data_IF_423834617438
#
_entry.id   IF_423834617438
#
_cell.length_a   1.000
_cell.length_b   1.000
_cell.length_c   1.000
_cell.angle_alpha   90.00
_cell.angle_beta   90.00
_cell.angle_gamma   90.00
#
_symmetry.space_group_name_H-M   'P 1'
#
loop_
_entity.id
_entity.type
_entity.pdbx_description
1 polymer ?
#
# COMPACT_ATOMS: atom_id res chain seq x y z
N UNK A 1 -26.97 4.36 -27.67
CA UNK A 1 -27.99 3.32 -27.62
C UNK A 1 -29.66 4.05 -28.67
N UNK A 2 -30.09 2.67 -29.41
CA UNK A 2 -31.47 3.43 -29.35
C UNK A 2 -32.35 3.66 -28.38
N UNK A 3 -33.10 4.82 -28.38
CA UNK A 3 -34.18 4.67 -27.02
C UNK A 3 -35.58 5.50 -28.33
N UNK A 4 -36.82 4.73 -28.11
CA UNK A 4 -37.82 5.05 -28.24
C UNK A 4 -38.73 6.19 -27.17
N UNK A 5 -38.86 7.06 -27.82
CA UNK A 5 -39.47 8.12 -27.16
C UNK A 5 -40.84 8.65 -27.67
N UNK A 6 -41.95 8.26 -26.56
CA UNK A 6 -43.16 9.03 -26.76
C UNK A 6 -43.69 9.95 -26.05
N UNK A 7 -44.37 10.79 -26.66
CA UNK A 7 -44.43 11.87 -25.78
C UNK A 7 -45.44 12.87 -26.91
N UNK A 8 -46.25 13.78 -26.23
CA UNK A 8 -47.11 14.60 -27.09
C UNK A 8 -46.86 16.20 -26.30
N UNK A 9 -45.90 16.82 -27.00
CA UNK A 9 -45.59 18.61 -26.37
C UNK A 9 -44.74 19.31 -27.54
N UNK A 10 -45.14 20.17 -27.19
CA UNK A 10 -44.01 21.04 -27.27
C UNK A 10 -43.02 21.36 -26.92
N UNK A 11 -41.87 21.48 -27.12
CA UNK A 11 -40.41 20.92 -26.32
C UNK A 11 -40.10 20.21 -25.66
N UNK A 12 -39.70 19.17 -26.24
CA UNK A 12 -39.38 18.00 -26.00
C UNK A 12 -37.36 18.10 -26.12
N UNK A 13 -37.15 17.32 -25.17
CA UNK A 13 -35.84 17.19 -25.03
C UNK A 13 -35.23 16.17 -24.36
N UNK A 14 -33.83 16.12 -24.69
CA UNK A 14 -32.96 14.28 -24.06
C UNK A 14 -31.92 15.10 -22.96
N UNK A 15 -32.12 14.46 -21.90
CA UNK A 15 -30.85 14.41 -20.72
C UNK A 15 -29.91 13.02 -20.96
N UNK A 16 -28.45 13.57 -20.80
CA UNK A 16 -27.63 12.44 -20.64
C UNK A 16 -27.02 12.73 -19.54
N UNK A 17 -27.13 12.06 -18.42
CA UNK A 17 -26.86 12.05 -16.92
C UNK A 17 -25.26 11.91 -16.87
N UNK A 18 -24.66 12.06 -15.79
CA UNK A 18 -23.20 11.32 -15.45
C UNK A 18 -23.51 10.73 -14.38
N UNK A 19 -24.02 9.33 -14.44
CA UNK A 19 -24.30 8.38 -14.22
C UNK A 19 -24.46 7.05 -14.55
N UNK A 20 -23.94 5.81 -14.35
CA UNK A 20 -24.18 4.53 -14.84
C UNK A 20 -25.90 4.08 -14.68
N UNK A 21 -26.19 3.10 -15.40
CA UNK A 21 -27.75 2.06 -14.97
C UNK A 21 -26.81 1.29 -14.26
N UNK A 22 -28.27 0.75 -13.48
CA UNK A 22 -27.90 -0.80 -12.38
C UNK A 22 -27.30 -2.25 -13.32
N UNK A 23 -27.91 -1.72 -14.91
CA UNK A 23 -27.62 -2.86 -15.53
C UNK A 23 -26.58 -2.92 -16.21
N UNK A 24 -25.48 -2.02 -15.98
CA UNK A 24 -23.85 -2.10 -16.40
C UNK A 24 -23.12 -2.38 -15.32
N UNK A 25 -23.15 -3.27 -14.19
CA UNK A 25 -22.47 -4.05 -13.75
C UNK A 25 -21.28 -3.57 -12.15
N UNK A 26 -21.79 -2.34 -12.52
CA UNK A 26 -21.57 -1.28 -11.50
C UNK A 26 -22.14 0.38 -11.23
N UNK A 27 -23.23 0.81 -10.26
CA UNK A 27 -23.76 1.61 -10.13
C UNK A 27 -22.59 3.05 -9.72
N UNK A 28 -22.58 3.91 -10.90
CA UNK A 28 -21.96 5.03 -10.38
C UNK A 28 -22.48 6.48 -10.41
N UNK A 29 -22.26 7.32 -9.78
CA UNK A 29 -23.13 8.63 -9.68
C UNK A 29 -22.36 9.79 -10.01
N UNK A 30 -21.73 10.62 -10.84
CA UNK A 30 -21.14 11.84 -10.70
C UNK A 30 -21.86 13.20 -9.83
N UNK A 31 -21.38 13.63 -8.79
CA UNK A 31 -22.57 14.65 -8.28
C UNK A 31 -21.67 16.22 -7.74
N UNK A 32 -22.70 16.90 -7.98
CA UNK A 32 -22.03 18.39 -7.55
C UNK A 32 -21.99 18.73 -6.08
N UNK A 33 -21.48 19.19 -5.68
CA UNK A 33 -21.25 19.61 -4.13
C UNK A 33 -22.97 19.67 -3.33
N UNK A 34 -23.66 19.87 -4.53
CA UNK A 34 -24.75 20.16 -3.53
C UNK A 34 -25.68 18.83 -3.62
N UNK A 35 -24.96 18.11 -4.48
CA UNK A 35 -25.65 16.42 -4.48
C UNK A 35 -26.31 16.36 -5.43
N UNK A 36 -26.44 16.99 -6.42
CA UNK A 36 -26.93 17.05 -7.77
C UNK A 36 -25.98 16.03 -9.02
N UNK A 37 -26.88 15.45 -9.60
CA UNK A 37 -26.12 14.45 -10.69
C UNK A 37 -25.96 15.65 -12.06
N UNK A 38 -24.85 15.58 -12.41
CA UNK A 38 -24.58 16.36 -13.87
C UNK A 38 -25.16 15.98 -14.79
N UNK A 39 -25.82 16.86 -15.81
CA UNK A 39 -26.76 16.64 -17.04
C UNK A 39 -26.03 17.18 -18.28
N UNK A 40 -25.97 16.89 -19.18
CA UNK A 40 -25.95 17.68 -20.46
C UNK A 40 -27.55 17.85 -21.06
N UNK A 41 -28.11 18.62 -21.50
CA UNK A 41 -29.25 18.56 -22.11
C UNK A 41 -29.21 18.80 -23.85
N UNK A 42 -30.17 18.49 -24.60
CA UNK A 42 -30.29 18.91 -25.82
C UNK A 42 -31.70 18.82 -26.15
N UNK A 43 -32.30 19.94 -27.09
CA UNK A 43 -33.55 20.00 -27.35
C UNK A 43 -33.83 19.59 -28.62
N UNK A 44 -35.12 18.88 -28.38
CA UNK A 44 -36.05 17.94 -29.90
C UNK A 44 -36.56 18.79 -30.56
N UNK A 45 -36.52 19.32 -31.31
CA UNK A 45 -37.26 20.26 -32.49
C UNK A 45 -37.44 19.44 -33.39
N UNK A 46 -37.55 17.89 -34.04
CA UNK A 46 -37.87 17.60 -34.77
C UNK A 46 -38.65 16.51 -34.73
N UNK A 47 -40.08 16.86 -35.96
CA UNK A 47 -40.62 15.28 -36.28
C UNK A 47 -40.03 13.83 -36.74
N UNK A 48 -40.41 12.84 -36.00
CA UNK A 48 -39.64 11.33 -36.71
C UNK A 48 -38.66 10.54 -35.88
N UNK A 49 -37.56 9.94 -36.59
CA UNK A 49 -36.68 9.15 -36.34
C UNK A 49 -35.53 10.31 -36.49
N UNK A 50 -35.01 10.77 -34.90
CA UNK A 50 -33.93 11.84 -34.74
C UNK A 50 -32.68 11.10 -34.24
N UNK A 51 -31.83 11.03 -34.72
CA UNK A 51 -30.26 11.02 -34.24
C UNK A 51 -29.65 12.04 -33.78
N UNK A 52 -29.59 12.08 -32.22
CA UNK A 52 -29.16 12.76 -31.58
C UNK A 52 -27.38 12.69 -30.92
N UNK A 53 -26.32 13.50 -31.85
CA UNK A 53 -25.16 13.49 -31.35
C UNK A 53 -24.93 14.51 -30.52
N UNK A 54 -24.41 13.93 -28.96
CA UNK A 54 -24.15 14.86 -27.71
C UNK A 54 -22.59 15.05 -27.53
N UNK A 55 -22.41 16.11 -28.09
CA UNK A 55 -21.05 16.51 -28.35
C UNK A 55 -20.57 17.61 -27.05
N UNK A 56 -20.16 17.12 -25.95
CA UNK A 56 -19.32 17.24 -24.63
C UNK A 56 -17.83 17.62 -24.83
N UNK A 57 -18.01 18.96 -25.41
CA UNK A 57 -16.93 18.88 -25.65
C UNK A 57 -16.07 19.66 -23.89
N UNK A 58 -14.76 20.16 -24.16
CA UNK A 58 -14.17 20.66 -22.87
C UNK A 58 -14.29 21.92 -23.09
N UNK A 59 -15.01 22.71 -23.83
CA UNK A 59 -15.33 24.44 -23.51
C UNK A 59 -16.46 24.19 -22.35
N UNK A 60 -17.42 22.98 -22.35
CA UNK A 60 -18.52 22.74 -21.33
C UNK A 60 -17.72 22.51 -19.71
N UNK A 61 -18.14 23.65 -18.99
CA UNK A 61 -17.24 23.15 -17.98
C UNK A 61 -18.02 22.02 -16.83
N UNK A 62 -19.20 21.33 -17.60
CA UNK A 62 -19.53 19.76 -17.43
C UNK A 62 -19.05 18.86 -17.85
N UNK A 63 -17.79 19.16 -18.64
CA UNK A 63 -17.59 17.51 -19.14
C UNK A 63 -16.60 16.71 -18.28
N UNK A 64 -15.94 17.74 -17.29
CA UNK A 64 -14.85 17.03 -16.47
C UNK A 64 -15.95 15.79 -15.47
N UNK A 65 -17.45 16.09 -15.79
CA UNK A 65 -18.26 14.95 -14.68
C UNK A 65 -18.43 13.72 -15.27
N UNK A 66 -18.21 13.97 -17.32
CA UNK A 66 -18.30 12.93 -18.05
C UNK A 66 -16.87 11.74 -18.31
N UNK A 67 -16.17 12.89 -18.07
CA UNK A 67 -14.48 12.09 -17.92
C UNK A 67 -15.01 11.16 -16.66
N UNK A 68 -15.05 11.46 -15.88
CA UNK A 68 -14.65 10.82 -14.39
C UNK A 68 -15.68 9.72 -14.59
N UNK A 69 -16.76 9.90 -14.83
CA UNK A 69 -17.56 8.84 -15.21
C UNK A 69 -17.06 7.78 -16.26
N UNK A 70 -16.41 8.00 -17.43
CA UNK A 70 -15.30 6.78 -18.06
C UNK A 70 -14.45 6.84 -17.71
N UNK A 71 -13.54 6.93 -16.91
CA UNK A 71 -12.52 6.72 -16.52
C UNK A 71 -13.01 5.63 -15.25
N UNK A 72 -14.01 5.65 -14.27
CA UNK A 72 -15.08 4.95 -13.83
C UNK A 72 -15.71 3.77 -13.89
N UNK A 73 -16.06 4.29 -15.72
CA UNK A 73 -16.13 2.65 -15.90
C UNK A 73 -15.83 2.06 -16.32
N UNK A 74 -14.57 2.56 -16.96
CA UNK A 74 -13.47 1.53 -17.48
C UNK A 74 -13.01 0.77 -15.99
N UNK A 75 -12.51 1.00 -14.58
CA UNK A 75 -12.14 0.95 -13.87
C UNK A 75 -13.50 -0.36 -13.28
N UNK A 76 -14.62 -0.08 -13.46
CA UNK A 76 -15.80 -0.86 -13.35
C UNK A 76 -15.37 -2.68 -14.52
N UNK A 77 -15.36 -2.07 -15.31
CA UNK A 77 -15.09 -3.06 -15.85
C UNK A 77 -13.98 -4.25 -16.19
N UNK A 78 -13.05 -3.28 -15.64
CA UNK A 78 -11.75 -4.57 -15.29
C UNK A 78 -12.13 -5.20 -14.31
N UNK A 79 -12.62 -4.65 -13.56
CA UNK A 79 -13.20 -5.20 -12.18
C UNK A 79 -13.55 -6.86 -12.46
N UNK A 80 -14.86 -6.37 -13.52
CA UNK A 80 -15.89 -7.49 -13.70
C UNK A 80 -15.10 -8.65 -14.47
N UNK A 81 -14.25 -8.26 -15.07
CA UNK A 81 -13.11 -9.39 -15.89
C UNK A 81 -12.26 -10.63 -14.53
N UNK A 82 -12.25 -10.00 -13.09
CA UNK A 82 -12.06 -10.74 -12.40
C UNK A 82 -12.32 -11.06 -11.50
N UNK A 83 -13.53 -10.18 -11.41
CA UNK A 83 -14.89 -10.68 -9.81
C UNK A 83 -16.28 -10.50 -10.54
N UNK A 84 -16.85 -11.86 -10.41
CA UNK A 84 -18.36 -12.01 -10.36
C UNK A 84 -18.87 -11.39 -9.16
N UNK A 85 -18.52 -10.54 -8.26
CA UNK A 85 -19.10 -9.63 -7.39
C UNK A 85 -19.62 -8.57 -7.61
N UNK A 86 -20.99 -7.99 -7.32
CA UNK A 86 -21.05 -6.58 -7.82
C UNK A 86 -20.62 -5.76 -6.85
N UNK A 87 -19.97 -4.69 -7.02
CA UNK A 87 -19.55 -3.80 -5.97
C UNK A 87 -21.05 -2.65 -5.72
N UNK A 88 -20.61 -2.15 -3.98
CA UNK A 88 -21.35 -1.49 -4.20
C UNK A 88 -21.52 -0.42 -4.70
N UNK A 89 -23.14 0.94 -5.24
CA UNK A 89 -22.84 2.21 -5.61
C UNK A 89 -21.82 3.32 -4.98
N UNK A 90 -20.95 3.24 -6.01
CA UNK A 90 -19.55 4.64 -6.13
C UNK A 90 -20.85 6.33 -6.24
N UNK A 91 -20.55 6.88 -5.21
CA UNK A 91 -20.67 8.41 -5.21
C UNK A 91 -19.39 8.86 -5.92
N UNK A 92 -19.28 9.86 -6.50
CA UNK A 92 -18.15 11.02 -6.42
C UNK A 92 -19.00 12.14 -6.19
N UNK A 93 -17.90 13.24 -5.80
CA UNK A 93 -17.87 14.80 -5.35
C UNK A 93 -17.11 15.28 -6.11
N UNK A 94 -17.64 16.10 -7.31
CA UNK A 94 -16.98 17.25 -7.67
C UNK A 94 -17.69 18.26 -8.04
N UNK A 95 -17.14 19.30 -8.11
CA UNK A 95 -17.19 21.10 -8.63
C UNK A 95 -16.26 21.63 -9.02
N UNK A 96 -16.56 22.08 -10.33
CA UNK A 96 -15.64 22.75 -11.59
C UNK A 96 -15.03 23.66 -10.41
N UNK A 97 -14.01 24.21 -10.77
CA UNK A 97 -12.99 25.69 -10.03
C UNK A 97 -13.61 25.58 -8.66
N UNK A 98 -13.40 24.59 -8.61
CA UNK A 98 -13.24 24.42 -6.67
C UNK A 98 -12.32 23.84 -5.50
N UNK A 99 -11.79 24.44 -4.67
CA UNK A 99 -10.99 23.89 -4.05
C UNK A 99 -10.98 23.71 -2.52
N UNK A 100 -12.19 23.59 -2.82
CA UNK A 100 -12.95 23.12 -1.23
C UNK A 100 -12.89 21.87 -0.62
N UNK A 101 -12.21 20.93 -1.78
CA UNK A 101 -12.37 19.29 -1.65
C UNK A 101 -10.88 18.98 -2.17
N UNK A 102 -9.88 18.41 -1.36
CA UNK A 102 -8.96 17.59 -2.49
C UNK A 102 -9.30 16.39 -3.02
N UNK A 103 -8.53 15.83 -3.31
CA UNK A 103 -8.69 14.72 -4.43
C UNK A 103 -8.09 12.98 -2.71
N UNK A 104 -9.47 12.56 -3.09
CA UNK A 104 -9.46 11.38 -2.03
C UNK A 104 -10.61 10.40 -1.84
N UNK A 105 -10.37 9.15 -1.35
CA UNK A 105 -11.61 8.38 -1.39
C UNK A 105 -12.12 8.51 0.17
N UNK A 106 -13.07 9.02 0.52
CA UNK A 106 -13.78 9.04 2.52
C UNK A 106 -14.55 7.66 2.42
N UNK A 107 -14.55 6.62 3.19
CA UNK A 107 -15.43 5.80 3.47
C UNK A 107 -16.13 5.93 4.88
N UNK A 108 -15.34 6.46 6.25
CA UNK A 108 -16.15 7.05 7.25
C UNK A 108 -15.10 8.01 7.69
N UNK A 109 -14.26 8.47 7.70
CA UNK A 109 -13.53 9.70 8.47
C UNK A 109 -12.92 10.65 7.70
N UNK A 110 -13.23 11.69 7.30
CA UNK A 110 -12.09 13.25 7.08
C UNK A 110 -11.69 14.06 8.67
N UNK A 111 -10.04 13.78 8.42
CA UNK A 111 -9.75 14.91 9.45
C UNK A 111 -10.62 14.46 11.24
N UNK A 112 -10.80 13.41 11.38
CA UNK A 112 -11.49 12.95 12.79
C UNK A 112 -13.19 13.24 12.63
N UNK A 113 -13.66 13.24 11.58
CA UNK A 113 -15.31 13.66 11.83
C UNK A 113 -16.00 12.89 10.55
N UNK A 114 -16.90 13.14 10.53
CA UNK A 114 -17.64 11.99 9.14
C UNK A 114 -17.22 12.68 8.06
N UNK A 115 -17.35 11.79 6.57
CA UNK A 115 -17.40 12.41 5.44
C UNK A 115 -18.01 12.95 5.12
N UNK A 116 -17.64 14.59 4.68
CA UNK A 116 -18.27 15.74 4.11
C UNK A 116 -19.76 15.45 3.38
N UNK A 117 -20.50 14.45 2.79
CA UNK A 117 -21.39 14.78 2.35
C UNK A 117 -21.75 13.01 1.86
N UNK A 118 -21.36 12.35 2.73
CA UNK A 118 -21.23 10.71 3.39
C UNK A 118 -19.95 10.00 2.57
N UNK A 119 -20.23 8.82 2.16
CA UNK A 119 -19.27 8.03 1.57
C UNK A 119 -19.34 8.31 0.26
N UNK A 120 -17.72 8.28 -0.23
CA UNK A 120 -17.59 8.38 -1.74
C UNK A 120 -16.36 8.74 -1.91
N UNK A 121 -15.90 9.41 -3.27
CA UNK A 121 -14.87 10.05 -4.18
C UNK A 121 -14.69 11.59 -3.85
N UNK A 122 -14.05 11.89 -3.43
CA UNK A 122 -14.11 13.51 -3.67
C UNK A 122 -12.89 14.17 -4.81
N UNK A 123 -13.54 15.08 -5.09
CA UNK A 123 -12.11 15.30 -6.47
C UNK A 123 -11.82 16.83 -6.12
N UNK A 124 -10.63 17.61 -6.40
CA UNK A 124 -10.14 18.75 -6.92
C UNK A 124 -10.86 19.49 -7.73
N UNK A 125 -11.13 20.34 -7.93
CA UNK A 125 -11.71 21.07 -9.47
C UNK A 125 -11.44 22.26 -9.64
N UNK A 126 -9.80 22.29 -8.55
CA UNK A 126 -9.28 23.56 -8.92
C UNK A 126 -9.68 24.89 -8.78
N UNK A 127 -9.05 25.72 -9.28
CA UNK A 127 -9.56 27.42 -9.10
C UNK A 127 -10.29 28.02 -10.41
N UNK A 128 -10.58 28.91 -10.21
CA UNK A 128 -11.19 29.71 -11.77
C UNK A 128 -9.95 30.11 -12.75
N UNK A 129 -8.99 30.46 -11.83
CA UNK A 129 -7.54 29.96 -12.94
C UNK A 129 -7.24 29.02 -13.18
N UNK A 130 -7.56 28.18 -13.06
CA UNK A 130 -7.56 26.86 -13.51
C UNK A 130 -6.32 26.10 -12.36
N UNK A 131 -5.33 25.62 -12.43
CA UNK A 131 -3.93 24.88 -11.18
C UNK A 131 -4.60 23.12 -11.86
N UNK A 132 -4.06 22.64 -10.57
CA UNK A 132 -4.76 21.36 -10.01
C UNK A 132 -6.08 21.33 -10.11
N UNK A 133 -6.61 20.38 -11.29
CA UNK A 133 -7.53 19.75 -11.77
C UNK A 133 -7.57 18.49 -12.00
N UNK A 134 -7.92 17.36 -10.83
CA UNK A 134 -7.99 16.05 -11.25
C UNK A 134 -9.07 15.37 -12.54
N UNK A 135 -10.04 16.25 -12.74
CA UNK A 135 -11.50 15.67 -13.34
C UNK A 135 -10.82 14.52 -15.08
N UNK A 136 -9.56 15.17 -15.16
CA UNK A 136 -9.01 14.66 -16.65
C UNK A 136 -7.16 14.19 -15.83
N UNK A 137 -7.78 13.85 -14.59
CA UNK A 137 -5.89 13.27 -14.20
C UNK A 137 -6.26 11.83 -14.05
N UNK A 138 -6.79 10.80 -14.94
CA UNK A 138 -6.69 9.42 -15.08
C UNK A 138 -6.10 8.53 -14.28
N UNK A 139 -4.84 8.70 -14.19
CA UNK A 139 -4.54 8.17 -12.83
C UNK A 139 -4.84 8.25 -11.27
N UNK A 140 -5.01 9.21 -11.00
CA UNK A 140 -5.19 9.96 -9.88
C UNK A 140 -6.70 9.61 -9.36
N UNK A 141 -7.77 9.37 -10.74
CA UNK A 141 -8.89 8.83 -10.40
C UNK A 141 -8.64 7.60 -10.70
N UNK A 142 -7.98 6.82 -11.40
CA UNK A 142 -7.86 5.35 -10.98
C UNK A 142 -7.46 5.16 -9.31
N UNK A 143 -6.26 5.71 -8.71
CA UNK A 143 -5.92 5.43 -7.79
C UNK A 143 -6.93 5.50 -6.54
N UNK A 144 -8.16 6.67 -6.65
CA UNK A 144 -9.03 6.74 -5.71
C UNK A 144 -10.12 5.81 -5.75
N UNK A 145 -10.30 5.55 -7.13
CA UNK A 145 -10.81 4.28 -7.53
C UNK A 145 -10.73 2.78 -6.83
N UNK A 146 -9.18 3.03 -6.50
CA UNK A 146 -8.68 1.44 -6.14
C UNK A 146 -8.82 1.56 -4.20
N UNK A 147 -8.86 2.69 -3.82
CA UNK A 147 -9.28 3.33 -2.12
C UNK A 147 -10.64 2.55 -1.99
N UNK A 148 -11.62 3.03 -3.27
CA UNK A 148 -12.75 2.72 -2.99
C UNK A 148 -12.99 1.30 -3.06
N UNK A 149 -11.93 0.55 -4.16
CA UNK A 149 -12.25 -0.87 -4.05
C UNK A 149 -11.87 -1.51 -2.72
N UNK A 150 -10.29 -1.38 -2.01
CA UNK A 150 -10.32 -1.87 -0.98
C UNK A 150 -11.46 -2.12 0.09
N UNK A 151 -12.08 -0.53 0.14
CA UNK A 151 -12.97 -0.61 1.09
C UNK A 151 -14.30 -1.07 1.21
N UNK A 152 -14.49 -1.84 -0.66
CA UNK A 152 -15.69 -2.26 -0.73
C UNK A 152 -15.68 -3.81 -0.79
N UNK A 153 -13.70 -4.00 -1.05
CA UNK A 153 -13.46 -6.04 -1.30
C UNK A 153 -12.60 -6.09 -0.39
N UNK A 154 -11.85 -5.44 0.23
CA UNK A 154 -10.72 -5.77 1.43
C UNK A 154 -11.08 -5.06 2.69
N UNK A 155 -9.85 -5.22 3.31
CA UNK A 155 -9.83 -4.23 4.89
C UNK A 155 -9.52 -2.75 4.29
N UNK A 156 -10.36 -1.62 4.54
CA UNK A 156 -9.60 -0.26 4.98
C UNK A 156 -9.12 -0.20 6.04
N UNK A 157 -7.70 -0.72 6.59
CA UNK A 157 -7.43 -0.24 8.10
C UNK A 157 -6.08 0.85 7.67
N UNK A 158 -5.84 1.51 7.15
CA UNK A 158 -4.89 2.43 6.50
C UNK A 158 -5.03 4.11 7.62
N UNK A 159 -4.10 3.98 8.17
CA UNK A 159 -4.20 4.93 8.57
C UNK A 159 -4.84 6.56 7.93
N UNK A 160 -4.33 6.69 7.01
CA UNK A 160 -4.19 7.12 5.45
C UNK A 160 -3.36 8.86 5.90
N UNK A 161 -3.52 9.95 5.64
CA UNK A 161 -2.92 11.06 6.10
C UNK A 161 -1.68 11.51 4.87
N UNK A 162 -1.33 12.58 5.13
CA UNK A 162 0.12 13.26 4.00
C UNK A 162 1.50 12.14 4.31
N UNK A 163 1.59 11.84 2.91
CA UNK A 163 2.84 10.48 2.86
C UNK A 163 3.66 11.40 1.43
N UNK A 164 4.79 10.55 1.20
CA UNK A 164 5.42 10.79 0.11
C UNK A 164 6.20 9.52 -0.48
N UNK A 165 5.88 9.66 -1.79
CA UNK A 165 6.37 8.05 -3.04
C UNK A 165 7.66 7.89 -2.68
N UNK A 166 8.69 8.47 -2.14
CA UNK A 166 9.94 8.07 -1.80
C UNK A 166 10.29 8.07 -0.38
N UNK A 167 9.28 7.80 0.57
CA UNK A 167 9.23 7.44 1.89
C UNK A 167 9.34 5.73 1.74
N UNK A 168 10.21 5.31 2.92
CA UNK A 168 10.74 3.77 2.66
C UNK A 168 10.23 3.52 4.10
N UNK A 169 9.70 3.68 4.96
CA UNK A 169 9.59 3.75 6.30
C UNK A 169 7.91 3.75 6.98
N UNK A 170 7.45 4.33 6.18
CA UNK A 170 5.54 4.52 6.42
C UNK A 170 5.24 3.39 7.24
N UNK A 171 3.98 3.76 8.03
CA UNK A 171 3.10 2.27 8.11
C UNK A 171 2.28 1.79 7.21
N UNK A 172 2.91 -0.05 7.24
CA UNK A 172 2.60 -0.94 6.63
C UNK A 172 1.69 -0.94 5.61
N UNK A 173 0.17 -0.47 6.85
CA UNK A 173 -1.23 -0.53 6.02
C UNK A 173 -0.89 0.78 5.00
N UNK A 174 -0.71 1.60 5.40
CA UNK A 174 -0.56 2.86 4.34
C UNK A 174 -0.18 2.79 2.93
N UNK A 175 1.32 2.24 3.28
CA UNK A 175 2.16 1.85 2.27
C UNK A 175 1.46 0.73 1.44
N UNK A 176 0.81 -0.40 1.58
CA UNK A 176 -0.22 -1.50 1.08
C UNK A 176 -1.42 -0.44 0.70
N UNK A 177 -2.37 -0.08 1.15
CA UNK A 177 -3.43 1.07 0.74
C UNK A 177 -2.88 1.71 -0.43
N UNK A 178 -1.95 2.74 -0.37
CA UNK A 178 -1.25 3.71 -1.41
C UNK A 178 -0.55 2.95 -2.28
N UNK A 179 0.10 1.86 -2.30
CA UNK A 179 0.47 1.12 -3.29
C UNK A 179 0.23 0.22 -4.14
N UNK A 180 -1.37 -0.51 -3.86
CA UNK A 180 -2.38 -0.72 -4.36
C UNK A 180 -2.84 0.18 -5.09
N UNK A 181 -3.20 1.97 -4.91
CA UNK A 181 -3.53 3.17 -5.59
C UNK A 181 -2.48 3.48 -6.86
N UNK A 182 -0.94 2.78 -6.58
CA UNK A 182 -0.15 3.38 -7.21
C UNK A 182 -0.32 2.08 -8.48
N UNK A 183 -0.55 0.84 -8.35
CA UNK A 183 -0.51 -0.30 -9.07
C UNK A 183 -1.76 -0.22 -9.84
N UNK A 184 -2.81 0.02 -9.53
CA UNK A 184 -4.29 -0.16 -9.82
C UNK A 184 -4.16 0.99 -11.33
N UNK A 185 -3.92 2.01 -11.24
CA UNK A 185 -4.06 2.69 -12.80
C UNK A 185 -3.35 1.99 -13.78
N UNK A 186 -2.13 1.40 -13.43
CA UNK A 186 -1.58 0.71 -14.63
C UNK A 186 -1.78 -0.88 -14.50
N UNK A 187 -2.68 -1.99 -13.58
CA UNK A 187 -3.25 -2.20 -14.30
C UNK A 187 -4.34 -2.46 -15.30
N UNK A 188 -5.46 -1.28 -14.77
CA UNK A 188 -6.47 -0.89 -15.69
C UNK A 188 -5.89 -0.60 -17.25
N UNK A 189 -5.03 0.42 -17.63
CA UNK A 189 -4.44 0.76 -18.59
C UNK A 189 -3.80 0.13 -19.62
N UNK A 190 -3.26 -1.09 -18.94
CA UNK A 190 -2.36 -2.38 -19.70
C UNK A 190 -3.50 -3.18 -19.98
N UNK A 191 -4.65 -3.32 -19.24
CA UNK A 191 -5.93 -4.06 -19.65
C UNK A 191 -6.60 -2.67 -20.67
N UNK A 192 -6.67 -2.18 -20.94
CA UNK A 192 -7.39 -0.91 -21.39
C UNK A 192 -6.71 -1.22 -23.06
N UNK A 193 -5.17 -1.15 -22.97
CA UNK A 193 -4.36 -1.10 -24.01
C UNK A 193 -4.69 -2.79 -25.13
N UNK A 194 -4.42 -3.70 -23.99
CA UNK A 194 -5.07 -4.79 -24.56
C UNK A 194 -6.59 -5.07 -25.32
N UNK A 195 -7.07 -4.85 -24.82
CA UNK A 195 -8.44 -5.27 -25.02
C UNK A 195 -9.92 -4.04 -25.52
N UNK A 196 -9.19 -3.05 -25.09
CA UNK A 196 -10.56 -1.10 -25.25
C UNK A 196 -9.15 -0.36 -25.82
N UNK A 197 -8.30 -0.23 -27.12
CA UNK A 197 -7.73 0.71 -26.61
C UNK A 197 -7.95 1.82 -27.35
N UNK A 198 -9.36 2.13 -27.76
CA UNK A 198 -10.35 3.49 -28.17
C UNK A 198 -10.31 3.79 -27.18
N UNK A 199 -10.33 3.69 -26.11
CA UNK A 199 -10.57 3.89 -24.90
C UNK A 199 -9.25 4.54 -23.53
N UNK A 200 -8.57 4.11 -24.39
CA UNK A 200 -6.92 4.20 -23.65
C UNK A 200 -6.53 5.48 -23.81
N UNK A 201 -7.05 6.38 -22.77
CA UNK A 201 -6.43 7.95 -22.45
C UNK A 201 -5.02 7.97 -22.00
N UNK A 202 -3.92 7.84 -22.77
CA UNK A 202 -2.26 7.99 -22.70
C UNK A 202 -1.60 7.63 -23.57
N UNK A 203 -0.52 9.19 -23.03
CA UNK A 203 0.20 9.63 -24.23
C UNK A 203 0.92 8.25 -24.81
N UNK A 204 1.37 7.93 -26.26
CA UNK A 204 1.63 6.64 -26.64
C UNK A 204 3.21 6.43 -26.38
N UNK A 205 3.74 7.49 -26.17
CA UNK A 205 5.52 7.35 -25.50
C UNK A 205 5.04 6.77 -23.69
N UNK A 206 4.27 7.00 -23.61
CA UNK A 206 4.27 6.38 -21.97
C UNK A 206 3.79 5.01 -21.97
N UNK A 207 4.81 4.19 -20.69
CA UNK A 207 4.17 3.03 -20.90
C UNK A 207 2.72 2.97 -20.01
N UNK A 208 2.25 2.04 -20.07
CA UNK A 208 0.80 1.64 -19.27
C UNK A 208 1.20 1.72 -17.58
N UNK A 209 2.20 1.77 -17.35
CA UNK A 209 2.89 1.59 -16.11
C UNK A 209 3.14 2.86 -15.20
N UNK A 210 2.72 4.09 -15.69
CA UNK A 210 3.04 5.67 -15.66
C UNK A 210 1.96 6.12 -14.92
N UNK A 211 2.42 6.66 -13.85
CA UNK A 211 1.43 7.21 -12.75
C UNK A 211 1.41 9.03 -13.18
N UNK A 212 0.20 9.49 -13.24
CA UNK A 212 0.63 11.17 -14.26
C UNK A 212 -0.57 12.05 -13.46
N UNK A 213 0.35 12.79 -12.65
CA UNK A 213 -0.78 13.85 -12.36
C UNK A 213 0.07 15.24 -12.52
N UNK A 214 -1.25 16.18 -13.25
CA UNK A 214 -1.15 17.14 -13.59
C UNK A 214 -1.53 18.42 -13.32
N UNK A 215 -0.98 19.80 -13.17
CA UNK A 215 -1.20 21.10 -12.69
C UNK A 215 -1.22 22.15 -14.09
N UNK A 216 -2.29 22.13 -14.01
CA UNK A 216 -2.40 22.90 -15.42
C UNK A 216 -2.03 21.94 -16.85
N UNK A 217 -0.39 22.46 -17.27
CA UNK A 217 -0.15 21.51 -18.47
C UNK A 217 0.78 21.14 -17.89
N UNK A 218 1.24 21.04 -17.32
CA UNK A 218 2.72 19.77 -16.89
C UNK A 218 2.62 19.00 -15.94
N UNK A 219 3.01 17.93 -15.69
CA UNK A 219 3.06 16.90 -15.12
C UNK A 219 3.52 17.61 -13.76
N UNK A 220 2.47 17.55 -12.61
CA UNK A 220 3.65 17.59 -11.47
C UNK A 220 4.21 16.39 -11.03
N UNK A 221 3.65 15.37 -10.77
CA UNK A 221 4.17 13.49 -10.36
C UNK A 221 4.00 13.30 -12.23
N UNK A 222 5.29 12.80 -12.44
CA UNK A 222 5.02 11.30 -13.59
C UNK A 222 6.39 9.98 -13.21
N UNK A 223 5.78 9.07 -12.79
CA UNK A 223 6.58 8.42 -12.51
C UNK A 223 6.26 6.76 -13.16
N UNK A 224 7.05 6.19 -13.56
CA UNK A 224 6.67 4.76 -13.80
C UNK A 224 7.17 3.57 -12.89
N UNK A 225 5.39 3.50 -12.57
CA UNK A 225 5.47 2.26 -11.18
C UNK A 225 6.33 0.86 -11.17
N UNK A 226 6.20 0.42 -12.27
CA UNK A 226 6.76 -0.71 -12.61
C UNK A 226 8.44 -0.53 -12.80
N UNK A 227 8.87 0.27 -13.32
CA UNK A 227 10.37 0.69 -13.33
C UNK A 227 10.81 2.59 -12.68
N UNK A 228 10.48 2.44 -11.22
CA UNK A 228 10.94 3.81 -10.72
C UNK A 228 12.06 4.25 -10.67
N UNK A 229 12.27 5.47 -11.35
CA UNK A 229 13.63 6.15 -11.61
C UNK A 229 14.05 6.09 -10.75
N UNK A 230 15.09 6.10 -10.14
CA UNK A 230 16.09 6.48 -8.94
C UNK A 230 16.47 8.39 -8.85
N UNK A 231 15.89 9.16 -10.13
CA UNK A 231 16.20 9.92 -10.49
C UNK A 231 15.55 11.44 -9.13
N UNK A 232 14.32 10.27 -8.58
CA UNK A 232 13.52 11.25 -7.70
C UNK A 232 13.84 10.74 -6.09
N UNK A 233 15.56 9.63 -5.80
CA UNK A 233 16.03 9.63 -4.54
C UNK A 233 16.82 11.16 -4.34
N UNK A 234 16.69 11.54 -2.78
CA UNK A 234 17.70 12.17 -2.96
C UNK A 234 19.06 11.22 -2.38
N UNK A 235 20.41 12.18 -2.43
CA UNK A 235 21.31 11.52 -2.39
C UNK A 235 21.89 10.25 -2.72
N UNK A 236 21.82 9.74 -3.74
CA UNK A 236 21.78 8.59 -4.39
C UNK A 236 21.34 7.39 -3.27
N UNK A 237 20.57 7.57 -2.17
CA UNK A 237 20.22 6.49 -1.53
C UNK A 237 18.89 5.32 -2.12
N UNK A 238 19.03 4.49 -1.91
CA UNK A 238 17.81 3.41 -2.25
C UNK A 238 16.88 4.18 -1.58
N UNK A 239 15.77 4.60 -2.77
CA UNK A 239 14.19 5.04 -2.51
C UNK A 239 13.70 3.96 -3.16
N UNK A 240 12.09 4.00 -3.33
CA UNK A 240 11.09 2.60 -3.90
C UNK A 240 11.25 1.39 -3.11
N UNK A 241 12.39 1.16 -1.86
CA UNK A 241 12.39 -0.15 -1.38
C UNK A 241 11.47 -0.61 0.08
N UNK A 242 11.71 -1.58 0.27
CA UNK A 242 10.93 -2.21 1.55
C UNK A 242 9.59 -2.41 1.25
N UNK A 243 8.53 -3.05 2.22
CA UNK A 243 7.02 -3.37 2.02
C UNK A 243 6.58 -2.19 2.96
N UNK A 244 7.57 -1.03 3.30
CA UNK A 244 7.01 0.28 4.05
C UNK A 244 7.14 1.60 2.77
N UNK A 245 7.00 1.18 1.36
CA UNK A 245 7.30 2.09 0.76
C UNK A 245 5.81 1.67 -0.06
N UNK A 246 5.54 2.21 -0.60
CA UNK A 246 3.97 2.47 -1.87
C UNK A 246 4.61 1.82 -3.04
N UNK A 247 5.51 2.64 -3.42
CA UNK A 247 5.73 2.55 -4.53
C UNK A 247 6.70 1.13 -4.92
N UNK A 248 7.25 0.93 -3.65
CA UNK A 248 8.25 -0.69 -3.72
C UNK A 248 6.97 -1.32 -3.34
N UNK A 249 5.60 -1.39 -3.21
CA UNK A 249 4.18 -2.18 -3.37
C UNK A 249 3.88 -2.40 -4.10
N UNK A 250 3.31 -1.05 -5.19
CA UNK A 250 2.82 -1.31 -6.75
C UNK A 250 3.93 -1.64 -7.58
N UNK A 251 5.30 -1.86 -7.44
CA UNK A 251 6.20 -2.18 -7.97
C UNK A 251 5.74 -3.81 -8.17
N UNK A 252 5.78 -4.42 -6.93
CA UNK A 252 5.86 -5.43 -6.39
C UNK A 252 4.34 -6.08 -7.21
N UNK A 253 3.16 -5.54 -6.47
CA UNK A 253 1.85 -5.84 -7.51
C UNK A 253 2.20 -6.14 -9.30
N UNK A 254 3.00 -5.30 -9.84
CA UNK A 254 3.33 -5.14 -11.18
C UNK A 254 3.80 -6.30 -11.64
N UNK A 255 4.71 -6.89 -11.05
CA UNK A 255 5.67 -8.19 -11.39
C UNK A 255 4.76 -8.68 -11.06
N UNK A 256 4.30 -8.89 -10.02
CA UNK A 256 3.42 -9.77 -9.67
C UNK A 256 1.95 -10.57 -11.29
N UNK A 257 1.77 -9.28 -11.29
CA UNK A 257 0.74 -8.89 -12.57
C UNK A 257 0.97 -9.74 -13.70
N UNK A 258 2.32 -9.16 -13.85
CA UNK A 258 3.04 -9.53 -15.14
C UNK A 258 3.10 -11.23 -15.32
N UNK A 259 4.24 -11.54 -13.99
CA UNK A 259 4.59 -13.00 -13.97
C UNK A 259 3.28 -14.04 -14.11
N UNK A 260 2.13 -13.97 -13.08
CA UNK A 260 1.10 -14.71 -12.72
C UNK A 260 -0.44 -14.13 -13.34
N UNK A 261 -0.70 -12.75 -13.82
CA UNK A 261 -1.75 -12.82 -14.15
C UNK A 261 -2.77 -12.11 -13.14
N UNK A 262 -3.63 -11.28 -13.55
CA UNK A 262 -4.21 -10.58 -12.53
C UNK A 262 -5.35 -11.35 -11.51
N UNK A 263 -5.78 -12.33 -12.12
CA UNK A 263 -6.70 -13.38 -11.38
C UNK A 263 -5.94 -13.75 -9.90
N UNK A 264 -4.81 -13.63 -10.14
CA UNK A 264 -3.66 -14.80 -9.43
C UNK A 264 -3.70 -13.52 -7.59
N UNK A 265 -3.68 -12.14 -8.14
CA UNK A 265 -3.58 -11.12 -7.24
C UNK A 265 -5.05 -11.18 -6.63
N UNK A 266 -5.96 -10.68 -7.48
CA UNK A 266 -7.26 -11.00 -7.54
C UNK A 266 -7.87 -12.11 -6.55
N UNK A 267 -7.47 -13.20 -6.24
CA UNK A 267 -7.48 -14.42 -5.48
C UNK A 267 -7.09 -14.41 -3.88
N UNK A 268 -6.05 -13.71 -3.97
CA UNK A 268 -5.36 -13.56 -2.87
C UNK A 268 -5.99 -12.53 -1.69
N UNK A 269 -6.09 -11.01 -2.92
CA UNK A 269 -7.04 -10.15 -2.29
C UNK A 269 -8.01 -10.30 -1.97
N UNK A 270 -9.41 -11.03 -2.20
CA UNK A 270 -10.52 -11.19 -2.08
C UNK A 270 -10.62 -12.41 -0.65
N UNK A 271 -9.94 -13.38 -1.14
CA UNK A 271 -9.97 -14.40 -0.67
C UNK A 271 -9.41 -14.34 0.93
N UNK A 272 -8.65 -13.76 0.95
CA UNK A 272 -7.43 -13.52 2.39
C UNK A 272 -7.83 -12.21 2.59
N UNK A 273 -7.89 -11.61 2.33
CA UNK A 273 -7.85 -10.14 2.66
C UNK A 273 -9.34 -9.22 2.95
N UNK A 274 -10.29 -9.83 2.94
CA UNK A 274 -11.56 -9.10 2.97
C UNK A 274 -11.72 -8.45 3.94
N UNK A 275 -12.63 -7.49 4.11
CA UNK A 275 -13.04 -6.56 5.04
C UNK A 275 -13.24 -7.55 6.72
N UNK A 276 -12.56 -7.36 7.73
CA UNK A 276 -12.92 -7.92 9.10
C UNK A 276 -12.15 -9.32 9.16
N UNK A 277 -11.07 -9.07 8.66
CA UNK A 277 -9.67 -10.28 8.54
C UNK A 277 -9.07 -9.53 10.08
N UNK A 278 -8.88 -10.69 10.85
CA UNK A 278 -7.96 -10.53 12.18
C UNK A 278 -6.55 -10.13 12.20
N UNK A 279 -5.94 -9.77 10.48
CA UNK A 279 -4.48 -9.10 10.49
C UNK A 279 -4.81 -8.16 9.46
N UNK A 280 -4.04 -6.99 10.38
CA UNK A 280 -3.76 -6.05 9.31
C UNK A 280 -3.68 -6.20 7.66
N UNK A 281 -3.86 -4.88 6.85
CA UNK A 281 -4.28 -4.76 5.42
C UNK A 281 -2.73 -4.29 5.00
N UNK A 282 -1.84 -5.25 5.04
CA UNK A 282 -0.29 -5.03 4.65
C UNK A 282 0.37 -6.30 3.55
N UNK A 283 1.36 -6.05 2.92
CA UNK A 283 1.96 -6.70 1.76
C UNK A 283 2.46 -7.81 2.13
N UNK A 284 2.60 -8.13 4.13
CA UNK A 284 3.29 -9.21 5.01
C UNK A 284 1.54 -10.32 4.64
N UNK A 285 0.62 -9.82 5.19
CA UNK A 285 -1.11 -10.03 4.74
C UNK A 285 -0.97 -10.67 3.32
N UNK A 286 -0.89 -10.40 2.13
CA UNK A 286 -0.74 -10.54 0.77
C UNK A 286 0.07 -11.86 0.63
N UNK A 287 1.46 -11.72 0.74
CA UNK A 287 2.14 -13.11 0.66
C UNK A 287 1.81 -13.92 1.84
N UNK A 288 1.37 -13.70 3.23
CA UNK A 288 0.39 -15.15 3.62
C UNK A 288 -0.75 -15.54 3.08
N UNK A 289 -1.76 -15.09 2.22
CA UNK A 289 -2.54 -15.77 1.13
C UNK A 289 -2.33 -16.09 0.33
N UNK A 290 -0.78 -15.23 -0.62
CA UNK A 290 -0.42 -16.12 -1.54
C UNK A 290 -0.05 -17.28 -1.29
N UNK A 291 0.50 -17.94 -0.42
CA UNK A 291 1.38 -19.12 -0.02
C UNK A 291 0.36 -19.90 0.33
N UNK A 292 -0.60 -19.53 1.20
CA UNK A 292 -1.61 -20.29 1.70
C UNK A 292 -2.27 -20.82 0.85
N UNK A 293 -3.07 -19.82 0.00
CA UNK A 293 -4.33 -20.20 -0.91
C UNK A 293 -3.64 -21.12 -2.11
N UNK A 294 -2.54 -20.87 -2.66
CA UNK A 294 -1.93 -21.47 -3.79
C UNK A 294 -1.10 -22.30 -3.58
N UNK A 295 -0.06 -22.52 -2.68
CA UNK A 295 0.67 -23.67 -1.86
C UNK A 295 1.95 -23.54 -3.23
N UNK A 296 2.58 -22.35 -3.13
CA UNK A 296 3.35 -22.50 -4.72
C UNK A 296 4.47 -23.54 -4.93
N UNK A 297 4.78 -24.05 -6.27
CA UNK A 297 5.99 -24.96 -5.65
C UNK A 297 7.06 -24.26 -6.05
N UNK A 298 8.26 -24.96 -5.85
CA UNK A 298 9.44 -24.13 -5.96
C UNK A 298 10.09 -23.11 -7.11
N UNK A 299 9.44 -23.60 -8.64
CA UNK A 299 9.74 -22.84 -9.11
C UNK A 299 9.01 -21.24 -9.22
N UNK A 300 7.40 -21.53 -8.46
CA UNK A 300 6.72 -20.15 -8.22
C UNK A 300 7.12 -19.56 -6.99
N UNK A 301 8.14 -20.11 -6.00
CA UNK A 301 8.59 -19.62 -5.13
C UNK A 301 9.89 -18.83 -5.65
N UNK A 302 10.61 -19.43 -6.46
CA UNK A 302 11.90 -18.65 -7.01
C UNK A 302 11.39 -17.34 -7.55
N UNK A 303 10.88 -17.52 -8.37
CA UNK A 303 10.20 -16.13 -9.17
C UNK A 303 9.24 -14.84 -8.22
N UNK A 304 8.41 -15.50 -7.12
CA UNK A 304 7.99 -14.91 -6.33
C UNK A 304 8.95 -13.99 -5.43
N UNK A 305 10.05 -14.85 -4.73
CA UNK A 305 11.59 -14.22 -4.60
C UNK A 305 11.71 -13.20 -5.11
N UNK A 306 12.25 -13.66 -6.40
CA UNK A 306 13.08 -12.22 -7.43
C UNK A 306 12.10 -10.91 -7.68
N UNK A 307 10.88 -10.99 -7.89
CA UNK A 307 10.06 -10.04 -7.48
C UNK A 307 10.42 -8.81 -6.69
N UNK A 308 9.91 -9.96 -5.15
CA UNK A 308 10.25 -9.33 -3.70
C UNK A 308 11.73 -8.32 -3.33
N UNK A 309 12.60 -9.19 -3.81
CA UNK A 309 13.85 -8.87 -4.01
C UNK A 309 14.51 -7.98 -4.63
N UNK A 310 13.76 -7.72 -5.73
CA UNK A 310 14.55 -6.47 -6.48
C UNK A 310 13.29 -5.13 -5.88
N UNK A 311 13.23 -5.22 -4.61
CA UNK A 311 12.42 -4.07 -4.20
C UNK A 311 13.49 -4.48 -2.53
N UNK A 312 14.29 -4.90 -2.31
CA UNK A 312 14.78 -5.22 -0.84
C UNK A 312 13.37 -5.71 0.28
N UNK A 313 12.56 -6.83 -0.30
CA UNK A 313 11.61 -7.59 0.61
C UNK A 313 11.58 -8.74 0.86
N UNK A 314 11.83 -8.87 2.32
CA UNK A 314 12.79 -9.78 2.87
C UNK A 314 11.59 -10.64 3.93
N UNK A 315 10.50 -11.82 2.73
CA UNK A 315 9.52 -12.66 3.68
C UNK A 315 10.37 -14.11 3.56
N UNK A 316 11.22 -14.41 2.69
CA UNK A 316 11.77 -15.76 3.33
C UNK A 316 12.76 -15.71 3.84
N UNK A 317 13.27 -17.56 4.27
CA UNK A 317 14.55 -18.00 4.66
C UNK A 317 15.63 -16.98 4.55
N UNK A 318 16.36 -16.91 5.13
CA UNK A 318 18.16 -16.43 4.82
C UNK A 318 18.59 -17.19 4.62
N UNK A 319 20.36 -17.40 4.99
CA UNK A 319 21.33 -18.67 5.09
C UNK A 319 21.61 -19.05 6.20
N UNK A 320 20.84 -19.17 7.39
CA UNK A 320 21.44 -18.83 9.14
C UNK A 320 20.11 -19.44 9.31
N UNK A 321 19.00 -20.06 8.65
CA UNK A 321 17.75 -21.16 9.79
C UNK A 321 18.07 -21.57 10.62
N UNK A 322 19.51 -22.50 10.31
CA UNK A 322 19.32 -23.60 11.26
C UNK A 322 19.66 -23.54 12.73
N UNK A 323 19.04 -21.91 12.85
CA UNK A 323 19.38 -21.09 14.24
C UNK A 323 18.00 -21.07 14.82
N UNK A 324 16.94 -21.63 14.38
CA UNK A 324 16.16 -22.14 15.11
C UNK A 324 16.65 -23.44 15.76
N UNK A 325 17.38 -24.18 15.88
CA UNK A 325 17.78 -25.20 16.58
C UNK A 325 18.92 -25.25 17.35
N UNK A 326 18.99 -25.31 18.88
CA UNK A 326 20.11 -24.69 19.34
C UNK A 326 20.84 -25.22 19.41
N UNK A 327 20.88 -26.81 18.85
CA UNK A 327 22.27 -27.52 18.79
C UNK A 327 23.04 -27.04 17.52
N UNK A 328 22.37 -26.38 16.39
CA UNK A 328 22.73 -25.98 15.20
C UNK A 328 23.04 -24.43 14.73
N UNK A 329 22.88 -23.58 16.23
CA UNK A 329 23.19 -22.32 16.74
C UNK A 329 24.58 -21.92 16.04
N UNK A 330 24.35 -20.45 15.55
CA UNK A 330 25.82 -19.91 14.73
C UNK A 330 25.94 -19.54 16.43
N UNK A 331 27.33 -19.78 15.97
CA UNK A 331 28.57 -18.68 17.07
C UNK A 331 28.67 -17.14 16.37
N UNK A 332 28.36 -16.03 16.65
CA UNK A 332 28.68 -14.76 16.80
C UNK A 332 29.57 -14.21 17.50
N UNK A 333 30.56 -13.68 16.70
CA UNK A 333 31.67 -13.09 18.17
C UNK A 333 31.50 -11.43 18.86
N UNK A 334 31.83 -11.51 19.81
CA UNK A 334 31.68 -9.93 20.26
C UNK A 334 32.96 -9.23 19.88
N UNK A 335 32.86 -8.07 19.58
CA UNK A 335 33.65 -7.22 18.57
C UNK A 335 33.88 -5.77 19.95
N UNK A 336 35.14 -5.14 19.30
CA UNK A 336 34.97 -3.86 20.04
C UNK A 336 35.75 -2.96 18.72
N UNK A 337 34.90 -1.39 19.22
CA UNK A 337 35.17 -0.80 18.27
C UNK A 337 34.11 -0.46 17.08
N UNK A 338 34.98 -0.32 15.65
CA UNK A 338 33.94 -0.92 14.64
C UNK A 338 33.53 -2.08 14.50
N UNK A 339 32.17 -2.20 14.51
CA UNK A 339 31.32 -3.36 14.91
C UNK A 339 29.97 -3.29 14.10
N UNK A 340 30.42 -3.93 12.71
CA UNK A 340 28.96 -4.20 11.81
C UNK A 340 27.81 -5.41 12.44
N UNK A 341 27.10 -4.91 12.48
CA UNK A 341 25.88 -5.90 12.85
C UNK A 341 26.11 -7.11 11.22
N UNK A 342 25.40 -8.35 11.77
CA UNK A 342 25.32 -9.80 11.22
C UNK A 342 23.79 -9.59 10.56
N UNK A 343 23.23 -9.69 9.23
CA UNK A 343 22.29 -9.15 8.69
C UNK A 343 21.71 -11.11 9.12
N UNK A 344 20.34 -10.65 9.43
CA UNK A 344 19.10 -11.77 9.40
C UNK A 344 17.71 -11.60 8.97
N UNK A 345 17.08 -12.37 8.66
CA UNK A 345 14.91 -12.36 8.50
C UNK A 345 14.74 -12.90 9.42
N UNK A 346 13.28 -11.78 9.69
CA UNK A 346 12.45 -12.58 10.20
C UNK A 346 11.45 -12.96 8.70
N UNK A 347 10.80 -14.44 8.73
CA UNK A 347 9.79 -14.51 8.15
C UNK A 347 8.24 -15.47 8.37
N UNK A 348 7.94 -16.12 8.19
CA UNK A 348 7.11 -16.97 8.39
C UNK A 348 7.57 -18.70 8.23
N UNK A 349 8.25 -18.73 9.29
CA UNK A 349 8.75 -20.08 9.83
C UNK A 349 7.54 -20.88 10.72
N UNK A 350 6.65 -21.38 10.15
CA UNK A 350 5.53 -22.73 10.77
C UNK A 350 5.21 -21.50 11.91
N UNK A 351 4.69 -20.69 11.49
CA UNK A 351 3.78 -19.58 12.57
C UNK A 351 4.64 -18.55 13.15
N UNK A 352 5.98 -18.83 13.04
CA UNK A 352 6.85 -17.24 14.16
C UNK A 352 8.18 -17.86 13.62
N UNK A 353 9.15 -17.11 13.61
CA UNK A 353 10.74 -17.14 13.31
C UNK A 353 11.02 -16.84 14.31
N UNK A 354 12.46 -17.73 14.67
CA UNK A 354 13.04 -17.46 16.27
C UNK A 354 14.66 -17.51 15.90
N UNK A 355 15.57 -16.52 15.48
CA UNK A 355 16.79 -16.44 15.39
C UNK A 355 17.70 -17.08 16.86
N UNK A 356 18.49 -18.28 17.04
CA UNK A 356 19.25 -18.12 18.38
C UNK A 356 20.43 -18.06 17.96
N UNK A 357 21.41 -16.92 17.81
CA UNK A 357 22.58 -16.82 18.11
C UNK A 357 23.69 -17.17 19.76
N UNK A 358 24.92 -17.78 19.33
CA UNK A 358 25.38 -18.21 20.28
C UNK A 358 26.50 -16.96 20.82
N UNK A 359 27.02 -16.71 21.77
CA UNK A 359 28.24 -15.74 21.87
C UNK A 359 28.79 -16.47 23.20
N UNK A 360 30.09 -16.19 23.23
CA UNK A 360 31.13 -16.38 24.63
C UNK A 360 30.67 -14.72 24.94
N UNK A 361 30.54 -15.01 26.27
CA UNK A 361 30.64 -13.69 27.34
C UNK A 361 31.44 -14.18 28.69
N UNK A 362 32.39 -13.39 29.03
CA UNK A 362 33.21 -13.13 30.02
C UNK A 362 32.21 -12.24 31.57
N UNK A 363 33.09 -12.95 32.38
CA UNK A 363 32.45 -12.66 33.60
C UNK A 363 32.90 -10.99 33.60
N UNK A 364 31.74 -10.51 34.46
CA UNK A 364 32.29 -9.07 34.48
C UNK A 364 32.53 -7.62 33.28
N UNK A 365 32.67 -7.94 31.86
CA UNK A 365 32.33 -7.70 31.07
C UNK A 365 31.25 -7.33 30.64
N UNK A 366 31.29 -5.81 30.09
CA UNK A 366 29.64 -5.49 29.55
C UNK A 366 29.63 -5.20 28.31
N UNK A 367 28.45 -6.17 27.41
CA UNK A 367 27.98 -6.50 25.93
C UNK A 367 26.70 -5.64 25.68
N UNK A 368 27.04 -4.46 24.62
CA UNK A 368 25.67 -4.10 24.18
C UNK A 368 25.22 -4.97 22.86
N UNK A 369 24.17 -5.62 23.10
CA UNK A 369 23.02 -6.40 22.23
C UNK A 369 22.48 -5.68 21.81
N UNK A 370 22.09 -5.52 20.36
CA UNK A 370 21.10 -5.08 19.74
C UNK A 370 20.91 -5.03 18.33
N UNK A 371 19.85 -5.30 17.62
CA UNK A 371 18.83 -4.98 16.62
C UNK A 371 19.39 -3.49 16.07
N UNK A 372 19.51 -3.77 14.82
CA UNK A 372 19.88 -2.35 13.56
C UNK A 372 19.53 -2.71 12.45
N UNK A 373 19.63 -1.69 11.63
CA UNK A 373 19.37 -1.69 9.96
C UNK A 373 18.39 -2.32 9.49
N UNK A 374 17.09 -2.30 10.47
CA UNK A 374 15.47 -3.05 10.37
C UNK A 374 15.06 -2.46 8.86
N UNK A 375 14.13 -3.56 8.47
CA UNK A 375 13.48 -3.16 7.16
C UNK A 375 12.49 -3.83 7.13
N UNK A 376 11.85 -3.50 6.25
CA UNK A 376 10.21 -4.18 5.82
C UNK A 376 9.06 -4.38 7.54
N UNK A 377 9.52 -3.40 8.24
CA UNK A 377 8.50 -3.65 9.25
C UNK A 377 9.05 -4.27 10.26
N UNK A 378 10.20 -4.82 10.14
CA UNK A 378 10.60 -6.02 11.48
C UNK A 378 10.36 -5.21 12.47
N UNK A 379 10.27 -6.02 13.72
CA UNK A 379 9.63 -5.51 14.49
C UNK A 379 10.56 -6.35 15.47
N UNK A 380 11.48 -6.41 16.40
CA UNK A 380 12.33 -7.21 16.86
C UNK A 380 12.07 -6.82 18.71
N UNK A 381 12.30 -8.40 18.99
CA UNK A 381 12.54 -8.82 20.96
C UNK A 381 13.83 -9.33 20.96
N UNK A 382 14.80 -8.95 21.80
CA UNK A 382 15.80 -9.96 22.13
C UNK A 382 15.63 -10.13 23.40
N UNK A 383 15.97 -11.45 23.94
CA UNK A 383 16.08 -12.34 25.23
C UNK A 383 17.61 -12.99 25.31
N UNK A 384 18.53 -12.78 26.40
CA UNK A 384 19.58 -13.75 26.83
C UNK A 384 19.03 -14.52 27.31
N UNK A 385 19.63 -16.17 26.96
CA UNK A 385 19.49 -17.03 27.24
C UNK A 385 20.54 -17.67 28.10
N UNK A 386 20.85 -19.11 29.29
CA UNK A 386 21.65 -19.34 29.47
C UNK A 386 21.88 -20.48 28.69
N UNK A 387 23.26 -21.30 29.27
CA UNK A 387 23.18 -22.66 28.42
C UNK A 387 21.97 -23.74 28.52
N UNK A 388 21.11 -23.82 29.64
CA UNK A 388 19.90 -24.36 29.99
C UNK A 388 18.70 -24.09 29.54
N UNK A 389 18.72 -22.88 28.43
CA UNK A 389 17.71 -22.25 28.14
C UNK A 389 16.81 -21.07 28.46
N UNK A 390 17.27 -21.10 29.64
CA UNK A 390 16.43 -20.42 30.66
C UNK A 390 17.12 -18.95 30.31
N UNK A 391 15.70 -17.66 30.64
CA UNK A 391 15.83 -16.47 30.85
C UNK A 391 16.98 -15.98 31.73
N UNK A 392 18.44 -15.41 31.29
CA UNK A 392 19.02 -14.73 32.14
C UNK A 392 18.45 -13.67 33.07
N UNK A 393 18.77 -13.88 34.02
CA UNK A 393 18.34 -12.45 35.37
C UNK A 393 19.39 -12.11 35.64
N UNK A 394 19.22 -10.60 35.42
CA UNK A 394 20.79 -10.04 35.73
C UNK A 394 20.61 -9.73 37.59
N UNK A 395 21.88 -9.45 37.94
CA UNK A 395 22.44 -8.92 39.33
C UNK A 395 21.21 -8.17 39.99
N UNK A 396 20.43 -7.52 39.48
CA UNK A 396 19.38 -6.44 39.69
C UNK A 396 18.02 -7.62 39.80
N UNK A 397 17.98 -8.53 39.41
CA UNK A 397 16.70 -9.13 39.87
C UNK A 397 15.85 -8.90 37.95
N UNK A 398 16.71 -8.61 37.61
CA UNK A 398 15.69 -7.74 36.08
C UNK A 398 16.01 -8.82 34.63
N UNK A 399 14.92 -9.40 34.56
CA UNK A 399 14.92 -10.49 33.14
C UNK A 399 15.77 -9.68 31.82
N UNK A 400 16.57 -10.10 31.57
CA UNK A 400 17.39 -10.10 30.25
C UNK A 400 16.65 -10.19 28.74
N UNK A 401 15.21 -8.92 28.91
CA UNK A 401 14.39 -9.58 27.49
C UNK A 401 14.33 -7.78 27.45
N UNK A 402 14.55 -7.35 26.02
CA UNK A 402 14.14 -6.05 25.74
C UNK A 402 13.49 -6.59 24.59
N UNK A 403 12.52 -5.33 24.25
CA UNK A 403 11.31 -5.18 22.91
C UNK A 403 11.37 -3.74 21.99
N UNK A 404 12.22 -3.34 23.39
CA UNK A 404 12.11 -2.00 22.15
C UNK A 404 13.44 -0.58 23.14
N UNK A 405 13.59 -0.08 22.36
CA UNK A 405 14.87 1.06 22.89
C UNK A 405 14.29 1.64 24.20
N UNK A 406 15.13 1.70 24.90
CA UNK A 406 14.64 2.46 25.92
C UNK A 406 14.31 4.03 25.85
N UNK A 407 12.98 3.99 26.23
CA UNK A 407 12.89 5.43 25.89
C UNK A 407 11.91 5.61 24.56
N UNK A 408 11.73 4.79 23.82
CA UNK A 408 10.50 4.74 22.36
C UNK A 408 9.40 4.95 22.95
N UNK A 409 8.71 6.17 21.88
CA UNK A 409 7.30 6.62 22.40
C UNK A 409 7.01 6.43 20.84
N UNK A 410 6.02 5.44 20.61
CA UNK A 410 5.40 5.59 18.93
C UNK A 410 4.53 6.18 18.35
N UNK A 411 4.48 7.49 19.37
CA UNK A 411 3.60 8.63 18.96
C UNK A 411 3.63 9.89 19.37
N UNK A 412 4.40 10.97 19.22
CA UNK A 412 4.59 12.64 19.60
C UNK A 412 3.27 12.97 19.80
N UNK A 413 3.00 13.78 20.91
CA UNK A 413 1.91 14.71 20.97
C UNK A 413 1.30 15.61 19.32
N UNK A 414 2.16 16.18 18.78
CA UNK A 414 2.04 16.35 17.57
C UNK A 414 2.28 15.92 16.34
N UNK A 415 2.02 15.01 16.03
CA UNK A 415 2.00 13.83 14.87
C UNK A 415 0.41 13.59 14.45
N UNK A 416 0.09 14.54 13.90
CA UNK A 416 -1.42 14.45 13.65
C UNK A 416 -1.99 13.91 11.97
N UNK A 417 -2.16 12.95 11.76
CA UNK A 417 -2.23 11.70 12.45
C UNK A 417 -0.62 11.41 13.16
N UNK A 418 -0.36 10.44 13.95
CA UNK A 418 0.55 9.74 14.73
C UNK A 418 1.11 9.12 13.50
N UNK A 419 2.64 9.45 13.06
CA UNK A 419 3.47 8.44 12.24
C UNK A 419 4.19 7.70 12.93
N UNK A 420 4.09 6.28 12.95
CA UNK A 420 5.22 5.59 13.26
C UNK A 420 5.90 5.00 11.89
N UNK A 421 7.11 5.36 12.26
CA UNK A 421 8.62 5.22 11.34
C UNK A 421 8.77 3.71 11.65
N UNK A 422 9.06 3.02 10.22
CA UNK A 422 8.85 1.35 10.20
C UNK A 422 10.31 1.12 9.87
N UNK A 423 11.43 1.80 10.83
CA UNK A 423 12.79 1.76 10.86
C UNK A 423 13.76 1.49 12.13
N UNK A 424 14.71 1.64 12.72
CA UNK A 424 15.84 1.33 13.91
C UNK A 424 14.97 2.83 14.99
N UNK A 425 14.75 3.54 14.92
CA UNK A 425 14.33 5.05 15.51
C UNK A 425 13.17 3.88 16.84
N UNK A 426 12.72 3.18 16.36
CA UNK A 426 11.23 2.83 16.85
C UNK A 426 11.14 0.71 17.24
N UNK A 427 11.88 0.22 15.99
CA UNK A 427 11.35 -0.87 16.20
C UNK A 427 12.71 -2.13 16.60
N UNK A 428 14.14 -1.23 16.62
CA UNK A 428 15.27 -1.89 17.28
C UNK A 428 15.18 -2.44 19.09
N UNK A 429 15.51 -3.58 19.10
CA UNK A 429 15.97 -3.94 20.59
C UNK A 429 17.09 -3.88 21.04
N UNK A 430 17.36 -3.23 22.30
CA UNK A 430 18.85 -2.66 22.65
C UNK A 430 18.91 -3.29 24.03
N UNK A 431 19.66 -4.00 24.91
CA UNK A 431 20.11 -4.11 26.23
C UNK A 431 21.67 -4.12 26.36
N UNK A 432 21.70 -4.06 27.59
CA UNK A 432 23.16 -4.43 28.02
C UNK A 432 23.84 -5.24 29.09
N UNK A 433 24.42 -6.55 28.59
CA UNK A 433 24.30 -7.72 29.23
C UNK A 433 25.78 -7.86 29.92
N UNK A 434 25.89 -7.45 31.60
CA UNK A 434 26.94 -7.82 32.08
C UNK A 434 26.87 -9.19 32.95
N UNK A 435 27.74 -10.13 32.59
CA UNK A 435 27.10 -12.26 32.87
C UNK A 435 28.31 -11.75 34.23
N UNK A 436 27.33 -12.40 35.52
CA UNK A 436 27.97 -13.13 36.57
C UNK A 436 29.28 -13.74 36.71
N UNK A 437 29.25 -14.72 35.45
CA UNK A 437 30.02 -16.44 34.90
C UNK A 437 30.98 -16.20 33.69
N UNK A 438 31.78 -16.41 33.35
CA UNK A 438 32.32 -16.39 31.98
C UNK A 438 31.59 -17.64 31.31
N UNK A 439 30.83 -18.06 30.41
CA UNK A 439 30.10 -18.92 29.62
C UNK A 439 29.38 -18.65 28.78
N UNK A 440 29.15 -19.74 27.83
CA UNK A 440 28.45 -19.65 26.60
C UNK A 440 27.24 -19.17 26.48
N UNK A 441 26.33 -18.10 26.14
CA UNK A 441 25.07 -17.53 26.32
C UNK A 441 24.53 -17.90 24.71
N UNK A 442 22.95 -17.88 24.63
CA UNK A 442 22.59 -17.29 23.87
C UNK A 442 21.43 -15.94 23.22
N UNK A 443 21.34 -15.42 22.60
CA UNK A 443 20.65 -14.41 21.91
C UNK A 443 19.76 -14.82 21.61
N UNK A 444 18.04 -15.08 21.74
CA UNK A 444 17.08 -15.04 21.10
C UNK A 444 16.60 -14.18 20.62
N UNK A 445 16.46 -14.01 19.14
CA UNK A 445 15.80 -12.74 18.52
C UNK A 445 14.51 -13.13 17.67
N UNK A 446 13.61 -12.48 18.02
CA UNK A 446 12.49 -12.81 17.06
C UNK A 446 11.30 -11.26 17.24
N UNK A 447 10.38 -11.97 16.25
CA UNK A 447 9.27 -10.56 16.19
C UNK A 447 8.62 -10.10 17.62
N UNK A 448 8.70 -8.69 17.69
CA UNK A 448 8.57 -8.81 19.27
C UNK A 448 6.58 -8.41 19.44
N UNK A 449 6.46 -9.52 20.38
CA UNK A 449 4.73 -9.73 20.86
C UNK A 449 4.30 -8.44 20.96
N UNK A 450 4.73 -7.36 21.34
CA UNK A 450 4.03 -5.87 21.37
C UNK A 450 3.97 -5.08 20.31
N UNK A 451 4.35 -5.83 19.35
CA UNK A 451 4.43 -5.02 18.20
C UNK A 451 3.15 -3.85 17.57
N UNK A 452 3.68 -2.26 17.18
CA UNK A 452 2.26 -1.90 16.95
C UNK A 452 1.67 -2.53 15.51
N UNK A 453 0.35 -1.78 15.27
CA UNK A 453 -0.50 -2.26 13.82
C UNK A 453 0.27 -1.35 12.39
N UNK A 454 1.55 -0.61 12.97
CA UNK A 454 2.36 0.08 11.87
C UNK A 454 2.90 -0.92 11.20
N UNK A 455 3.65 -1.87 12.54
CA UNK A 455 4.61 -2.44 12.02
C UNK A 455 4.63 -4.21 11.76
N UNK A 456 5.14 -4.98 10.93
CA UNK A 456 5.55 -5.94 10.39
C UNK A 456 5.42 -7.38 11.24
N UNK A 457 5.79 -8.70 11.00
CA UNK A 457 5.85 -9.62 11.53
C UNK A 457 7.27 -9.77 10.78
N UNK A 458 7.52 -9.70 9.64
CA UNK A 458 8.71 -10.33 8.43
C UNK A 458 9.93 -8.98 8.30
N UNK A 459 10.57 -8.94 8.13
CA UNK A 459 11.75 -8.04 7.41
C UNK A 459 13.00 -8.71 7.68
N UNK A 460 14.20 -7.59 7.73
CA UNK A 460 15.52 -8.07 8.01
C UNK A 460 15.63 -6.82 9.25
N UNK A 461 16.97 -7.43 10.20
CA UNK A 461 17.51 -6.67 10.70
C UNK A 461 18.93 -7.14 11.01
N UNK A 462 20.18 -6.16 11.48
CA UNK A 462 21.26 -6.80 11.54
C UNK A 462 21.55 -6.90 13.39
N UNK A 463 21.97 -8.41 13.79
CA UNK A 463 21.96 -8.07 14.96
C UNK A 463 24.12 -7.53 15.17
N UNK A 464 23.99 -7.05 16.27
CA UNK A 464 25.34 -6.53 17.06
C UNK A 464 25.41 -7.10 18.62
N UNK A 465 27.07 -7.68 18.74
CA UNK A 465 27.50 -8.12 19.88
C UNK A 465 28.65 -6.92 20.39
N UNK A 466 28.62 -5.74 20.62
CA UNK A 466 29.47 -4.48 21.02
C UNK A 466 30.03 -5.07 22.11
N UNK A 467 30.94 -5.14 22.90
CA UNK A 467 31.82 -5.25 24.10
C UNK A 467 32.73 -3.51 24.42
N UNK A 468 31.54 -3.50 25.19
CA UNK A 468 31.61 -1.99 25.96
C UNK A 468 33.27 -1.54 27.00
#
# INVERSE_FOLDING_TARGET
GSYELSGRGINLYVRVMSMTAPAAGSEIEIRSYSGAVYAVRQDVDEDGDVTLDFNISNQNRMAGAFNILDVYTNASLFVNEVSTSPLQPLKVYWQPASIRYGTYFCQTNYKGGSCPRGKGIYLLGGSDSGGDTDEYDDDVLYHEYAHYLEAMVGAQDSPGGRHYLTDNDSDLRLAWSEGLGGFFPGAVKSWLKEFHPDRLSTHPSNNSTYFVDTVGSTAAISIDMANPSRVFCLWGEDCFVYSSSEVAVAKVLHGLRETFGMQAIWNVFRGYMPSGTVHPSTLESFWDGWIQQRSPDAQELSLLHDIFEDRLIYYQSDDFESDDDHEDSRKLAACTGNCPGERHYLYNHNGSDLDLIAFDAQSGRSYLIETLDLSNGADTQIRILDAMQNVVIDQNGQTMVNNDRPGTVYCYQYDNPCRIHNDDSMLSSSLVFVPGESAHYFIEVKTSPSKPAAAGRYGSYSLRILEQ
#
